data_IF_982207901387
#
_entry.id   IF_982207901387
#
_cell.length_a   1.000
_cell.length_b   1.000
_cell.length_c   1.000
_cell.angle_alpha   90.00
_cell.angle_beta   90.00
_cell.angle_gamma   90.00
#
_symmetry.space_group_name_H-M   'P 1'
#
loop_
_entity.id
_entity.type
_entity.pdbx_description
1 polymer ?
#
# COMPACT_ATOMS: atom_id res chain seq x y z
N UNK A 1 -62.72 -7.00 -12.36
CA UNK A 1 -62.08 -6.00 -12.16
C UNK A 1 -62.74 -5.71 -10.89
N UNK A 2 -61.67 -5.90 -9.70
CA UNK A 2 -61.15 -5.16 -8.67
C UNK A 2 -59.83 -5.39 -8.20
N UNK A 3 -58.49 -4.78 -7.88
CA UNK A 3 -57.22 -4.32 -7.85
C UNK A 3 -57.08 -5.13 -5.90
N UNK A 4 -55.86 -5.05 -5.66
CA UNK A 4 -55.47 -5.61 -4.39
C UNK A 4 -55.19 -4.47 -3.25
N UNK A 5 -56.01 -5.04 -2.21
CA UNK A 5 -55.89 -3.92 -1.13
C UNK A 5 -53.98 -4.02 -0.27
N UNK A 6 -53.10 -3.19 -0.46
CA UNK A 6 -51.78 -2.91 0.24
C UNK A 6 -52.08 -2.50 1.32
N UNK A 7 -51.69 -2.96 2.42
CA UNK A 7 -52.21 -2.15 3.80
C UNK A 7 -50.48 -2.10 4.05
N UNK A 8 -50.45 -0.41 3.64
CA UNK A 8 -48.93 -0.13 4.50
C UNK A 8 -48.94 0.45 5.66
N UNK A 9 -48.17 -0.77 6.98
CA UNK A 9 -47.76 -0.09 8.12
C UNK A 9 -46.08 -0.83 8.70
N UNK A 10 -45.18 -0.55 8.14
CA UNK A 10 -43.92 -0.91 8.65
C UNK A 10 -42.78 0.57 8.78
N UNK A 11 -43.61 1.58 10.02
CA UNK A 11 -42.39 2.07 10.04
C UNK A 11 -41.11 1.61 10.78
N UNK A 12 -40.07 2.24 10.54
CA UNK A 12 -38.78 1.74 10.78
C UNK A 12 -38.34 2.35 12.42
N UNK A 13 -38.55 1.58 13.57
CA UNK A 13 -38.27 2.04 14.46
C UNK A 13 -36.71 2.97 14.52
N UNK A 14 -36.69 3.83 15.40
CA UNK A 14 -35.65 4.96 15.53
C UNK A 14 -34.34 3.64 15.39
N UNK A 15 -33.60 3.65 14.70
CA UNK A 15 -32.00 2.99 15.23
C UNK A 15 -30.97 3.62 16.30
N UNK A 16 -31.59 2.88 17.46
CA UNK A 16 -30.41 3.31 18.86
C UNK A 16 -29.37 3.28 18.91
N UNK A 17 -28.68 4.78 18.64
CA UNK A 17 -27.33 4.99 18.91
C UNK A 17 -26.83 4.11 19.71
N UNK A 18 -25.52 3.13 19.24
CA UNK A 18 -24.99 1.94 19.57
C UNK A 18 -23.66 3.21 19.94
N UNK A 19 -23.89 3.79 21.20
CA UNK A 19 -22.65 4.15 21.74
C UNK A 19 -22.11 3.11 22.57
N UNK A 20 -20.96 2.01 21.93
CA UNK A 20 -20.22 1.02 22.49
C UNK A 20 -18.64 1.53 21.79
N UNK A 21 -17.67 1.92 22.21
CA UNK A 21 -16.50 2.09 22.04
C UNK A 21 -15.84 0.46 22.08
N UNK A 22 -16.14 0.31 21.26
CA UNK A 22 -15.59 -2.07 20.94
C UNK A 22 -14.18 -1.45 21.54
N UNK A 23 -13.99 -2.18 22.33
CA UNK A 23 -12.66 -2.39 23.15
C UNK A 23 -11.69 -3.61 21.50
N UNK A 24 -10.33 -2.95 21.28
CA UNK A 24 -10.19 -3.78 20.23
C UNK A 24 -9.00 -4.73 20.55
N UNK A 25 -9.31 -6.03 20.11
CA UNK A 25 -8.74 -7.02 21.01
C UNK A 25 -8.05 -7.67 20.81
N UNK A 26 -6.98 -8.35 21.11
CA UNK A 26 -5.65 -8.66 20.32
C UNK A 26 -5.71 -9.44 18.81
N UNK A 27 -6.77 -10.58 19.10
CA UNK A 27 -7.29 -11.16 17.80
C UNK A 27 -8.05 -10.01 16.59
N UNK A 28 -8.74 -8.82 16.87
CA UNK A 28 -8.71 -8.09 15.71
C UNK A 28 -8.24 -7.16 15.65
N UNK A 29 -6.72 -6.62 16.07
CA UNK A 29 -5.41 -6.08 15.43
C UNK A 29 -4.74 -7.41 14.70
N UNK A 30 -4.57 -8.84 15.16
CA UNK A 30 -3.74 -9.84 14.04
C UNK A 30 -4.95 -9.90 12.80
N UNK A 31 -6.13 -9.77 12.84
CA UNK A 31 -6.69 -9.74 11.57
C UNK A 31 -6.66 -8.70 10.56
N UNK A 32 -6.62 -7.33 11.32
CA UNK A 32 -5.83 -6.24 10.45
C UNK A 32 -4.48 -6.60 10.00
N UNK A 33 -3.99 -7.00 10.36
CA UNK A 33 -2.67 -7.32 10.20
C UNK A 33 -2.35 -8.27 8.93
N UNK A 34 -3.28 -9.68 8.98
CA UNK A 34 -3.47 -10.49 8.16
C UNK A 34 -4.14 -9.90 6.46
N UNK A 35 -5.42 -9.02 7.21
CA UNK A 35 -6.17 -8.75 5.59
C UNK A 35 -5.03 -7.27 4.57
N UNK A 36 -4.61 -6.84 5.98
CA UNK A 36 -3.57 -5.62 5.16
C UNK A 36 -2.43 -5.90 4.24
N UNK A 37 -2.03 -7.09 4.82
CA UNK A 37 -0.58 -7.84 4.45
C UNK A 37 -0.62 -9.31 3.98
N UNK A 38 -2.02 -9.77 3.24
CA UNK A 38 -2.37 -11.14 2.49
C UNK A 38 -3.35 -10.70 1.46
N UNK A 39 -2.79 -11.50 0.55
CA UNK A 39 -3.71 -11.35 -0.64
C UNK A 39 -4.63 -12.60 -0.58
N UNK A 40 -5.84 -12.27 -0.41
CA UNK A 40 -7.03 -12.98 -0.26
C UNK A 40 -8.12 -13.17 -1.27
N UNK A 41 -8.17 -12.42 -2.45
CA UNK A 41 -8.62 -12.06 -3.33
C UNK A 41 -9.47 -10.27 -3.51
N UNK A 42 -10.56 -10.25 -3.78
CA UNK A 42 -11.21 -8.80 -4.41
C UNK A 42 -11.65 -8.57 -2.64
N UNK A 43 -11.65 -8.26 -1.29
CA UNK A 43 -12.17 -8.03 -0.41
C UNK A 43 -11.74 -6.62 -0.23
N UNK A 44 -12.95 -5.78 0.38
CA UNK A 44 -12.90 -4.52 0.84
C UNK A 44 -12.50 -4.39 1.54
N UNK A 45 -11.34 -3.96 2.37
CA UNK A 45 -11.02 -3.36 3.64
C UNK A 45 -11.86 -2.57 4.61
N UNK A 46 -12.26 -3.03 5.54
CA UNK A 46 -12.84 -2.53 6.87
C UNK A 46 -12.36 -1.37 7.25
N UNK A 47 -13.75 -0.75 8.39
CA UNK A 47 -13.08 0.54 8.48
C UNK A 47 -11.66 0.21 9.48
N UNK A 48 -11.93 -0.26 10.26
CA UNK A 48 -10.90 -0.88 11.15
C UNK A 48 -9.31 -1.05 10.63
N UNK A 49 -9.53 -2.00 9.22
CA UNK A 49 -8.25 -2.04 8.20
C UNK A 49 -7.47 -0.74 7.94
N UNK A 50 -8.34 0.19 7.39
CA UNK A 50 -8.32 1.64 7.04
C UNK A 50 -7.70 2.24 7.95
N UNK A 51 -8.23 2.44 9.12
CA UNK A 51 -7.34 2.85 10.58
C UNK A 51 -5.80 2.51 11.00
N UNK A 52 -5.65 1.02 10.61
CA UNK A 52 -4.76 0.36 10.96
C UNK A 52 -3.48 0.84 9.69
N UNK A 53 -3.66 0.82 8.16
CA UNK A 53 -2.99 1.26 7.31
C UNK A 53 -2.89 2.88 7.90
N UNK A 54 -3.39 3.60 8.18
CA UNK A 54 -3.50 4.99 8.81
C UNK A 54 -2.06 5.09 9.75
N UNK A 55 -2.49 4.12 10.79
CA UNK A 55 -1.58 3.69 11.91
C UNK A 55 0.06 3.23 11.21
N UNK A 56 0.15 2.70 10.61
CA UNK A 56 1.02 2.51 9.21
C UNK A 56 2.29 3.46 8.71
N UNK A 57 0.76 4.19 8.24
CA UNK A 57 1.46 5.61 7.58
C UNK A 57 1.59 6.53 8.41
N UNK A 58 1.76 6.62 9.84
CA UNK A 58 2.06 7.46 10.77
C UNK A 58 3.27 6.97 11.02
N UNK A 59 3.59 5.20 11.48
CA UNK A 59 4.52 4.97 11.95
C UNK A 59 5.97 4.90 10.59
N UNK A 60 5.44 5.32 9.35
CA UNK A 60 6.17 5.33 8.59
C UNK A 60 6.86 6.87 8.38
N UNK A 61 5.96 7.51 8.85
CA UNK A 61 6.36 9.28 8.65
C UNK A 61 7.19 9.60 9.38
N UNK A 62 7.51 8.82 10.39
CA UNK A 62 9.07 9.35 11.68
C UNK A 62 9.78 8.40 11.29
N UNK A 63 9.64 7.48 10.19
CA UNK A 63 11.16 7.15 9.47
C UNK A 63 11.74 7.77 8.76
N UNK A 64 12.77 8.89 9.55
CA UNK A 64 13.64 9.22 8.47
C UNK A 64 15.07 8.26 7.97
N UNK A 65 15.18 8.16 6.46
CA UNK A 65 15.92 7.19 6.16
C UNK A 65 17.45 8.45 6.15
N UNK A 66 18.85 7.64 5.82
CA UNK A 66 20.26 8.39 6.18
C UNK A 66 20.69 8.39 4.66
N UNK A 67 19.93 7.60 3.54
CA UNK A 67 20.72 7.47 2.49
C UNK A 67 20.13 8.48 1.70
N UNK A 68 18.91 9.54 1.81
CA UNK A 68 17.64 10.45 0.57
C UNK A 68 17.09 9.69 0.10
N UNK A 69 16.71 8.07 0.06
CA UNK A 69 15.30 7.99 -0.44
C UNK A 69 14.66 7.78 0.44
N UNK A 70 13.28 8.70 -0.14
CA UNK A 70 11.96 8.95 0.64
C UNK A 70 11.58 7.70 0.60
N UNK A 71 11.30 7.02 0.02
CA UNK A 71 10.27 5.73 -0.11
C UNK A 71 10.65 4.39 0.41
N UNK A 72 11.52 3.87 0.92
CA UNK A 72 12.43 2.94 1.51
C UNK A 72 11.89 2.68 2.57
N UNK A 73 11.52 0.99 2.71
CA UNK A 73 10.92 0.44 3.70
C UNK A 73 11.57 0.05 4.80
N UNK A 74 11.56 0.87 6.30
CA UNK A 74 12.48 0.44 6.95
C UNK A 74 12.97 -1.39 7.82
N UNK A 75 13.82 -1.96 8.09
CA UNK A 75 14.10 -3.06 8.48
C UNK A 75 13.35 -3.75 9.70
N UNK A 76 13.19 -2.83 10.60
CA UNK A 76 12.39 -2.63 11.77
C UNK A 76 11.51 -1.35 11.63
N UNK A 77 9.97 -2.06 11.80
CA UNK A 77 9.06 -0.64 12.02
C UNK A 77 8.15 -1.31 13.55
N UNK A 78 8.34 0.36 13.74
CA UNK A 78 7.09 -0.25 14.84
C UNK A 78 5.65 0.85 14.70
N UNK A 79 4.67 0.16 15.08
CA UNK A 79 3.18 0.88 14.56
C UNK A 79 2.41 0.87 16.17
N UNK A 80 1.85 1.88 16.46
CA UNK A 80 1.50 1.99 17.64
C UNK A 80 -0.18 1.85 17.16
N UNK A 81 -0.88 0.98 17.49
CA UNK A 81 -1.97 0.98 17.08
C UNK A 81 -3.30 0.11 18.16
N UNK A 82 -4.17 0.75 18.88
CA UNK A 82 -5.20 0.47 19.73
C UNK A 82 -4.47 -0.24 21.08
N UNK A 83 -4.01 0.58 21.49
CA UNK A 83 -2.91 0.51 22.57
C UNK A 83 -1.88 -0.74 22.70
N UNK A 84 -1.53 -1.03 21.62
CA UNK A 84 -0.70 -2.64 21.18
C UNK A 84 0.06 -1.93 20.29
N UNK A 85 2.06 -1.98 20.72
CA UNK A 85 2.61 -1.86 20.54
C UNK A 85 3.41 -2.94 19.26
N UNK A 86 3.02 -2.93 18.07
CA UNK A 86 3.57 -3.79 17.02
C UNK A 86 4.27 -3.72 15.98
N UNK A 87 5.44 -4.31 16.27
CA UNK A 87 6.67 -4.99 15.58
C UNK A 87 7.14 -5.63 14.09
N UNK A 88 6.91 -4.74 13.27
CA UNK A 88 7.18 -5.99 12.25
C UNK A 88 8.96 -5.96 11.97
N UNK A 89 9.32 -7.03 12.06
CA UNK A 89 10.99 -7.16 11.59
C UNK A 89 11.12 -8.02 10.18
N UNK A 90 11.64 -7.26 9.33
CA UNK A 90 12.01 -7.80 7.63
C UNK A 90 13.70 -9.03 8.11
N UNK A 91 13.66 -9.85 7.51
CA UNK A 91 14.62 -10.73 7.48
C UNK A 91 15.94 -9.71 6.71
N UNK A 92 17.04 -9.51 7.46
CA UNK A 92 18.41 -8.55 6.81
C UNK A 92 18.89 -9.00 5.61
N UNK A 93 18.58 -10.90 4.90
CA UNK A 93 19.15 -11.38 3.78
C UNK A 93 18.47 -11.78 2.99
N UNK A 94 17.86 -10.86 2.09
CA UNK A 94 17.41 -11.29 0.85
C UNK A 94 16.56 -10.31 -0.56
N UNK A 95 16.91 -9.66 -1.12
CA UNK A 95 16.17 -8.63 -1.82
C UNK A 95 15.00 -8.81 -2.37
N UNK A 96 14.64 -10.53 -2.41
CA UNK A 96 14.13 -11.23 -3.27
C UNK A 96 13.36 -12.57 -2.90
N UNK A 97 14.00 -12.99 -1.73
CA UNK A 97 13.67 -14.29 -1.02
C UNK A 97 12.17 -14.23 -0.49
N UNK A 98 11.07 -15.09 -0.34
CA UNK A 98 9.80 -14.98 0.36
C UNK A 98 10.33 -15.35 1.93
N UNK A 99 10.48 -14.28 2.14
CA UNK A 99 10.67 -13.66 3.51
C UNK A 99 9.51 -13.78 4.53
N UNK A 100 9.42 -13.94 5.66
CA UNK A 100 8.70 -13.91 6.76
C UNK A 100 8.76 -12.32 7.70
N UNK A 101 8.00 -11.54 7.74
CA UNK A 101 7.89 -10.72 8.48
C UNK A 101 7.82 -10.59 9.65
N UNK A 102 8.92 -11.10 10.90
CA UNK A 102 7.92 -11.68 12.21
C UNK A 102 6.97 -10.32 12.83
N UNK A 103 5.98 -10.67 13.22
CA UNK A 103 4.90 -9.55 13.85
C UNK A 103 5.03 -10.02 15.34
N UNK A 104 5.12 -8.83 15.87
CA UNK A 104 5.59 -9.41 17.45
C UNK A 104 4.61 -8.03 18.53
N UNK A 105 4.44 -8.18 19.38
CA UNK A 105 3.43 -7.08 20.34
C UNK A 105 4.22 -6.83 22.01
N UNK A 106 4.63 -5.96 22.31
CA UNK A 106 5.57 -5.70 23.76
C UNK A 106 4.49 -5.90 24.57
N UNK A 107 4.47 -6.36 25.66
CA UNK A 107 4.01 -6.29 26.84
C UNK A 107 2.07 -6.61 26.90
N UNK A 108 1.95 -7.45 25.52
CA UNK A 108 1.03 -8.45 25.54
C UNK A 108 0.99 -9.67 24.53
N UNK A 109 -0.27 -10.24 25.32
CA UNK A 109 -0.41 -11.94 24.57
C UNK A 109 -0.95 -11.50 23.00
N UNK A 110 -0.26 -11.23 22.01
CA UNK A 110 -0.84 -11.21 20.79
C UNK A 110 -0.17 -12.64 20.39
N UNK A 111 -0.46 -13.66 19.55
CA UNK A 111 0.29 -14.49 19.12
C UNK A 111 1.06 -14.10 18.07
N UNK A 112 2.32 -14.20 18.47
CA UNK A 112 3.52 -13.98 17.37
C UNK A 112 2.94 -14.52 16.11
N UNK A 113 3.12 -13.67 14.67
CA UNK A 113 2.37 -13.89 13.48
C UNK A 113 3.44 -13.76 12.50
N UNK A 114 3.14 -14.12 11.30
CA UNK A 114 4.12 -13.71 10.21
C UNK A 114 3.39 -13.12 8.67
N UNK A 115 3.65 -12.56 7.86
CA UNK A 115 3.47 -12.29 7.15
C UNK A 115 4.55 -12.07 5.78
N UNK A 116 3.77 -12.42 4.80
CA UNK A 116 4.74 -11.97 3.24
C UNK A 116 5.53 -10.83 2.99
N UNK A 117 6.72 -11.08 3.07
CA UNK A 117 7.85 -9.87 2.94
C UNK A 117 7.41 -9.00 1.76
N UNK A 118 7.20 -9.44 0.59
CA UNK A 118 6.87 -8.59 -0.89
C UNK A 118 5.83 -7.77 -0.54
N UNK A 119 4.67 -8.57 -0.03
CA UNK A 119 3.41 -8.08 0.28
C UNK A 119 3.24 -6.85 1.25
N UNK A 120 4.00 -6.98 2.61
CA UNK A 120 4.29 -5.96 3.49
C UNK A 120 5.19 -4.71 2.67
N UNK A 121 6.11 -5.15 1.86
CA UNK A 121 7.12 -4.03 1.39
C UNK A 121 5.92 -3.28 0.14
N UNK A 122 5.32 -3.84 -0.34
CA UNK A 122 3.87 -3.38 -1.66
C UNK A 122 3.49 -2.31 -0.66
N UNK A 123 2.39 -2.94 0.08
CA UNK A 123 1.35 -2.21 1.23
C UNK A 123 1.99 -1.10 1.78
N UNK A 124 3.61 -1.16 2.06
CA UNK A 124 3.90 -0.33 2.83
C UNK A 124 4.64 0.85 2.47
N UNK A 125 4.97 0.83 1.25
CA UNK A 125 5.27 1.40 -0.08
C UNK A 125 4.60 1.95 -0.65
N UNK A 126 3.02 1.87 -1.25
CA UNK A 126 2.05 2.47 -1.34
C UNK A 126 1.64 3.39 -0.23
N UNK A 127 1.26 3.12 0.99
CA UNK A 127 0.85 3.54 2.00
C UNK A 127 1.86 5.28 2.07
N UNK A 128 3.15 4.93 2.28
CA UNK A 128 4.42 5.88 2.07
C UNK A 128 4.63 6.80 1.25
N UNK A 129 3.75 6.58 -0.15
CA UNK A 129 4.10 7.16 -1.29
C UNK A 129 2.77 7.94 -1.38
N UNK A 130 1.85 7.46 -0.48
CA UNK A 130 0.78 8.33 -0.20
C UNK A 130 0.62 9.50 0.69
N UNK A 131 1.29 9.12 1.28
CA UNK A 131 1.20 10.22 2.44
C UNK A 131 2.40 11.22 2.27
N UNK A 132 3.65 11.13 2.15
CA UNK A 132 4.45 11.66 1.52
C UNK A 132 4.21 12.60 0.14
N UNK A 133 3.14 12.08 -1.01
CA UNK A 133 3.11 13.26 -1.85
C UNK A 133 1.88 13.61 -1.91
N UNK A 134 1.19 13.25 -0.55
CA UNK A 134 -0.36 14.14 -0.41
C UNK A 134 -1.22 13.82 -0.65
N UNK A 135 -1.06 12.08 -1.39
CA UNK A 135 -2.15 12.31 -2.10
C UNK A 135 -3.33 11.44 -1.40
N UNK A 136 -4.59 11.51 -1.83
CA UNK A 136 -5.57 10.49 -1.51
C UNK A 136 -4.90 8.67 -1.25
N UNK A 137 -5.52 8.05 0.13
CA UNK A 137 -5.38 6.97 0.04
C UNK A 137 -5.06 5.92 -1.16
N UNK A 138 -3.99 5.32 -1.85
CA UNK A 138 -4.07 4.84 -3.31
C UNK A 138 -4.62 3.29 -2.94
N UNK A 139 -5.48 3.10 -3.90
CA UNK A 139 -5.81 1.35 -3.78
C UNK A 139 -4.96 0.22 -3.84
N UNK A 140 -5.50 -0.28 -2.53
CA UNK A 140 -4.72 -1.64 -2.52
C UNK A 140 -5.18 -2.31 -3.13
N UNK A 141 -5.36 -2.71 -4.05
CA UNK A 141 -5.63 -3.74 -4.90
C UNK A 141 -4.68 -4.63 -5.46
N UNK A 142 -4.48 -6.10 -4.98
CA UNK A 142 -3.58 -6.48 -5.38
C UNK A 142 -3.46 -7.01 -7.45
N UNK A 143 -2.32 -7.03 -7.81
CA UNK A 143 -2.64 -7.19 -8.98
C UNK A 143 -2.39 -9.38 -8.96
N UNK A 144 -2.66 -9.73 -10.33
CA UNK A 144 -1.96 -11.54 -10.52
C UNK A 144 -0.81 -11.81 -10.84
N UNK A 145 0.30 -10.57 -10.29
CA UNK A 145 1.38 -10.67 -10.68
C UNK A 145 2.07 -10.97 -9.30
N UNK A 146 1.43 -10.36 -7.93
CA UNK A 146 1.89 -10.79 -7.06
C UNK A 146 2.34 -9.20 -6.15
N UNK A 147 1.87 -8.18 -7.25
CA UNK A 147 2.53 -6.51 -6.50
C UNK A 147 0.91 -5.85 -6.48
N UNK A 148 1.01 -4.85 -6.31
CA UNK A 148 -0.04 -3.81 -6.84
C UNK A 148 -0.66 -3.19 -7.71
N UNK A 149 -2.17 -3.12 -8.24
CA UNK A 149 -2.74 -2.36 -9.04
C UNK A 149 -2.84 -0.95 -8.88
N UNK A 150 -1.67 -0.18 -9.72
CA UNK A 150 -1.42 0.97 -9.42
C UNK A 150 -1.95 1.68 -10.88
N UNK A 151 -2.36 0.82 -11.60
CA UNK A 151 -3.47 1.44 -13.27
C UNK A 151 -3.68 2.87 -13.38
N UNK A 152 -3.55 3.37 -14.30
CA UNK A 152 -4.07 4.82 -14.33
C UNK A 152 -4.39 5.81 -13.10
N UNK A 153 -3.05 5.90 -11.94
CA UNK A 153 -3.03 6.10 -11.16
C UNK A 153 -1.88 7.98 -11.39
N UNK A 154 -2.50 8.63 -11.11
CA UNK A 154 -1.55 9.79 -11.23
C UNK A 154 -0.33 9.77 -10.04
N UNK A 155 0.53 9.67 -10.54
CA UNK A 155 2.00 10.00 -9.56
C UNK A 155 2.87 10.98 -9.82
N UNK A 156 2.48 12.21 -10.57
CA UNK A 156 3.07 13.25 -11.64
C UNK A 156 3.90 13.98 -10.59
N UNK A 157 5.00 14.36 -10.64
CA UNK A 157 5.78 14.82 -9.82
C UNK A 157 5.95 13.84 -8.09
N UNK A 158 5.87 13.09 -7.95
CA UNK A 158 5.47 12.35 -6.98
C UNK A 158 7.07 11.99 -7.03
N UNK A 159 7.33 11.92 -5.32
CA UNK A 159 8.56 11.70 -4.67
C UNK A 159 8.15 10.03 -4.43
N UNK A 160 9.26 8.97 -5.37
CA UNK A 160 9.10 7.61 -5.09
C UNK A 160 10.41 7.20 -5.56
N UNK A 161 11.47 8.05 -4.42
CA UNK A 161 12.85 7.44 -4.59
C UNK A 161 13.24 6.43 -3.61
N UNK A 162 13.84 5.35 -3.97
CA UNK A 162 13.81 4.38 -3.52
C UNK A 162 12.25 2.87 -3.25
N UNK A 163 11.55 3.53 -3.78
CA UNK A 163 10.51 2.52 -3.40
C UNK A 163 10.50 1.22 -4.41
N UNK A 164 9.98 0.77 -3.70
CA UNK A 164 9.22 -0.79 -4.29
C UNK A 164 8.48 -1.32 -4.78
N UNK A 165 8.44 -1.39 -6.16
CA UNK A 165 7.60 -0.99 -7.44
C UNK A 165 7.50 -2.65 -8.01
N UNK A 166 8.22 -3.41 -7.96
CA UNK A 166 8.61 -5.12 -8.32
C UNK A 166 7.21 -5.25 -9.21
N UNK A 167 6.82 -6.01 -9.85
CA UNK A 167 5.90 -6.71 -10.32
C UNK A 167 4.32 -5.72 -10.18
N UNK A 168 4.38 -4.17 -9.83
CA UNK A 168 3.64 -3.50 -9.92
C UNK A 168 2.61 -3.34 -11.43
N UNK A 169 1.49 -3.51 -11.21
CA UNK A 169 0.80 -3.08 -12.56
C UNK A 169 0.63 -1.59 -12.61
N UNK A 170 1.46 -0.74 -13.15
CA UNK A 170 1.45 0.66 -13.52
C UNK A 170 1.30 1.06 -14.83
N UNK A 171 0.27 0.72 -15.78
CA UNK A 171 -0.04 0.71 -17.14
C UNK A 171 -0.72 1.86 -17.11
N UNK A 172 -0.46 2.53 -17.82
CA UNK A 172 -1.40 4.23 -18.12
C UNK A 172 -1.46 4.90 -17.25
N UNK A 173 -0.70 4.37 -15.84
CA UNK A 173 0.27 5.78 -14.91
C UNK A 173 1.10 6.55 -15.23
N UNK A 174 0.64 8.05 -14.77
CA UNK A 174 0.86 9.31 -14.96
C UNK A 174 2.46 9.34 -13.93
N UNK A 175 3.46 9.10 -14.32
CA UNK A 175 4.55 9.55 -13.38
C UNK A 175 5.81 10.30 -14.24
N UNK A 176 4.90 11.31 -14.77
CA UNK A 176 5.76 12.89 -15.34
C UNK A 176 6.15 13.23 -14.41
N UNK A 177 7.85 13.77 -14.44
CA UNK A 177 8.32 14.36 -13.66
C UNK A 177 8.58 13.64 -12.35
N UNK A 178 8.20 12.30 -12.04
CA UNK A 178 8.73 11.69 -10.88
C UNK A 178 9.58 11.71 -10.42
N UNK A 179 10.38 11.29 -9.29
CA UNK A 179 11.22 11.21 -8.77
C UNK A 179 11.62 9.41 -8.72
N UNK A 180 11.70 8.44 -9.62
CA UNK A 180 12.36 7.16 -8.95
C UNK A 180 14.04 6.89 -9.23
N UNK A 181 14.52 8.04 -8.25
CA UNK A 181 15.72 7.74 -8.35
C UNK A 181 15.81 6.04 -7.21
N UNK A 182 16.94 5.20 -7.40
CA UNK A 182 17.07 3.70 -7.01
C UNK A 182 15.80 3.09 -6.55
N UNK A 183 14.92 3.36 -7.59
CA UNK A 183 13.50 2.43 -7.38
C UNK A 183 13.59 1.08 -8.06
N UNK A 184 12.73 -0.03 -7.49
CA UNK A 184 12.74 -1.57 -7.39
C UNK A 184 11.50 -1.38 -8.63
N UNK A 185 11.85 -1.63 -9.78
CA UNK A 185 10.64 -1.65 -10.86
C UNK A 185 10.66 -2.89 -11.58
N UNK A 186 11.70 -4.29 -10.68
CA UNK A 186 11.78 -5.18 -11.54
C UNK A 186 10.67 -5.97 -11.76
N UNK A 187 10.25 -6.28 -13.36
CA UNK A 187 8.87 -6.53 -13.90
C UNK A 187 7.85 -5.85 -13.38
N UNK A 188 7.40 -5.03 -13.22
CA UNK A 188 6.35 -4.00 -13.28
C UNK A 188 6.11 -3.76 -15.11
N UNK A 189 4.64 -3.51 -14.75
CA UNK A 189 4.14 -3.53 -16.23
C UNK A 189 4.06 -1.43 -16.23
N UNK A 190 4.76 -1.35 -17.26
CA UNK A 190 4.37 0.33 -17.33
C UNK A 190 3.97 0.80 -18.65
N UNK A 191 2.92 -0.38 -19.39
CA UNK A 191 2.64 -0.46 -20.58
C UNK A 191 1.87 1.23 -20.18
N UNK A 192 1.83 2.34 -21.59
CA UNK A 192 1.15 3.57 -21.62
C UNK A 192 1.91 3.74 -20.30
N UNK A 193 2.42 4.03 -19.45
CA UNK A 193 2.53 4.82 -18.67
C UNK A 193 3.58 6.23 -19.20
N UNK A 194 3.13 7.70 -18.67
CA UNK A 194 3.70 8.63 -18.92
C UNK A 194 4.94 8.89 -18.15
N UNK A 195 6.23 8.71 -18.34
CA UNK A 195 7.58 9.16 -17.87
C UNK A 195 8.39 10.35 -18.41
N UNK A 196 7.33 11.27 -19.27
CA UNK A 196 8.06 12.65 -19.29
C UNK A 196 8.51 13.40 -18.57
N UNK A 197 10.18 13.17 -18.00
CA UNK A 197 10.67 13.78 -17.23
C UNK A 197 11.21 13.35 -15.97
N UNK A 198 10.71 12.07 -15.79
CA UNK A 198 10.91 11.28 -14.94
C UNK A 198 12.47 11.10 -14.48
N UNK A 199 12.70 10.56 -13.18
CA UNK A 199 14.40 10.75 -12.56
C UNK A 199 14.62 8.84 -12.61
N UNK A 200 14.59 8.31 -13.12
CA UNK A 200 15.24 6.99 -13.77
C UNK A 200 16.67 6.78 -12.70
N UNK A 201 17.36 7.20 -12.31
CA UNK A 201 19.17 7.35 -11.63
C UNK A 201 18.60 5.92 -10.70
N UNK A 202 19.86 4.98 -11.12
CA UNK A 202 19.58 3.84 -10.11
C UNK A 202 18.77 3.44 -10.05
N UNK A 203 17.78 3.20 -10.90
CA UNK A 203 16.55 2.66 -10.75
C UNK A 203 17.02 0.90 -11.51
N UNK A 204 15.71 0.43 -11.46
CA UNK A 204 16.17 -1.35 -11.17
C UNK A 204 15.14 -1.67 -12.55
N UNK A 205 15.03 -1.63 -13.61
CA UNK A 205 14.24 -1.90 -14.81
C UNK A 205 14.13 -3.19 -15.45
N UNK A 206 14.46 -3.82 -14.84
CA UNK A 206 14.72 -5.92 -15.19
C UNK A 206 13.37 -6.41 -15.13
N UNK A 207 13.10 -6.91 -16.50
CA UNK A 207 12.11 -7.56 -17.31
C UNK A 207 10.51 -6.52 -16.78
N UNK A 208 11.02 -5.09 -17.10
CA UNK A 208 10.01 -4.14 -16.91
C UNK A 208 9.02 -4.40 -18.63
N UNK A 209 7.43 -4.02 -18.50
CA UNK A 209 7.14 -4.62 -19.66
C UNK A 209 6.81 -2.94 -20.12
N UNK A 210 6.66 -2.42 -21.56
CA UNK A 210 5.88 -1.63 -22.30
C UNK A 210 6.57 0.05 -22.07
N UNK A 211 7.80 0.07 -21.38
CA UNK A 211 8.39 0.97 -21.60
C UNK A 211 8.45 1.63 -23.03
N UNK A 212 7.54 2.64 -22.87
CA UNK A 212 8.55 3.80 -23.96
C UNK A 212 8.91 5.18 -23.61
N UNK A 213 10.34 5.18 -23.54
CA UNK A 213 11.19 6.62 -23.23
C UNK A 213 11.04 7.41 -24.30
N UNK A 214 9.73 8.36 -24.16
CA UNK A 214 9.56 9.60 -24.74
C UNK A 214 10.80 10.69 -24.78
N UNK A 215 11.90 9.74 -25.52
CA UNK A 215 13.19 10.99 -25.92
C UNK A 215 12.50 12.04 -26.57
N UNK A 216 12.58 13.45 -25.80
CA UNK A 216 12.36 14.87 -26.58
C UNK A 216 13.42 14.55 -27.76
N UNK A 217 12.42 14.53 -29.07
CA UNK A 217 13.20 14.32 -30.17
C UNK A 217 13.77 16.16 -29.88
N UNK A 218 15.18 16.17 -30.32
CA UNK A 218 15.33 17.45 -30.29
C UNK A 218 14.55 18.31 -31.55
N UNK A 219 14.31 19.24 -31.17
CA UNK A 219 13.49 20.18 -31.89
C UNK A 219 14.48 21.47 -31.83
N UNK A 220 15.52 20.56 -32.29
CA UNK A 220 17.01 22.08 -32.34
C UNK A 220 17.36 22.14 -33.83
N UNK A 221 16.95 22.95 -34.93
CA UNK A 221 17.22 23.13 -35.86
C UNK A 221 16.25 22.91 -37.56
#
# INVERSE_FOLDING_TARGET
MRLPNINTNHVPAPMSAQSGGDAVSPQDVQECVQHLFSYDGDRELTEQDNRFAEAISIALSHHSETNGYQCKIPETLIVDFSGYEIKFSQPVDQPNSAGLVDVSSKGSIMPSSTVDQAMFRHVSTVLRISNLNGLPPLPIIFSGTGGLDLSDVDLSEADLSGANLSWDNLRGANLRGANLRGANLFGADLSGANLEGADLTEAILVNTVGMTVIGHQDLDR
#
